data_IF_684837903165
#
_entry.id   IF_684837903165
#
_cell.length_a   1.000
_cell.length_b   1.000
_cell.length_c   1.000
_cell.angle_alpha   90.00
_cell.angle_beta   90.00
_cell.angle_gamma   90.00
#
_symmetry.space_group_name_H-M   'P 1'
#
loop_
_entity.id
_entity.type
_entity.pdbx_description
1 polymer ?
#
# COMPACT_ATOMS: atom_id res chain seq x y z
N UNK A 1 -12.53 5.36 33.41
CA UNK A 1 -11.77 6.45 32.75
C UNK A 1 -10.47 6.46 32.28
N UNK A 2 -10.92 4.85 31.73
CA UNK A 2 -9.33 4.38 30.51
C UNK A 2 -9.54 3.41 29.51
N UNK A 3 -10.73 4.02 29.08
CA UNK A 3 -11.75 2.83 27.73
C UNK A 3 -11.57 4.09 26.29
N UNK A 4 -10.89 5.08 26.65
CA UNK A 4 -10.65 6.35 25.16
C UNK A 4 -9.82 6.17 24.26
N UNK A 5 -8.64 5.29 24.18
CA UNK A 5 -7.10 5.91 23.89
C UNK A 5 -7.12 4.65 22.30
N UNK A 6 -7.66 3.91 22.28
CA UNK A 6 -7.58 2.62 21.29
C UNK A 6 -7.83 3.24 20.09
N UNK A 7 -8.47 4.23 19.54
CA UNK A 7 -9.47 4.08 18.41
C UNK A 7 -9.06 5.49 17.22
N UNK A 8 -7.87 6.39 17.92
CA UNK A 8 -7.52 7.26 17.39
C UNK A 8 -5.95 6.96 16.83
N UNK A 9 -4.96 6.07 17.32
CA UNK A 9 -4.02 5.66 17.02
C UNK A 9 -3.88 5.23 15.81
N UNK A 10 -4.92 4.53 15.05
CA UNK A 10 -4.81 3.52 13.74
C UNK A 10 -4.90 4.67 12.63
N UNK A 11 -5.72 5.67 12.74
CA UNK A 11 -6.00 6.34 11.82
C UNK A 11 -4.90 7.45 11.24
N UNK A 12 -4.38 8.16 13.05
CA UNK A 12 -3.09 8.60 12.59
C UNK A 12 -1.69 8.33 12.55
N UNK A 13 -1.93 7.18 12.39
CA UNK A 13 -0.02 6.68 12.37
C UNK A 13 -0.37 6.73 10.59
N UNK A 14 -0.87 6.84 9.67
CA UNK A 14 -0.61 6.26 8.13
C UNK A 14 -0.10 7.53 7.72
N UNK A 15 -1.13 8.86 8.15
CA UNK A 15 -1.26 10.40 7.50
C UNK A 15 0.42 10.57 7.83
N UNK A 16 0.72 10.24 9.51
CA UNK A 16 2.08 10.88 10.30
C UNK A 16 3.54 9.73 9.81
N UNK A 17 3.16 8.94 9.13
CA UNK A 17 4.11 8.06 8.17
C UNK A 17 4.27 8.67 7.48
N UNK A 18 2.97 8.52 6.37
CA UNK A 18 3.71 9.71 5.43
C UNK A 18 4.01 11.24 5.11
N UNK A 19 3.90 12.04 6.29
CA UNK A 19 4.11 13.07 6.43
C UNK A 19 5.81 12.63 6.90
N UNK A 20 6.23 12.26 7.57
CA UNK A 20 7.20 12.00 8.26
C UNK A 20 8.70 11.33 7.24
N UNK A 21 7.91 10.27 6.29
CA UNK A 21 8.87 10.12 4.55
C UNK A 21 8.99 10.93 4.23
N UNK A 22 7.64 11.75 4.15
CA UNK A 22 8.14 13.19 3.12
C UNK A 22 8.96 13.51 3.66
N UNK A 23 8.84 14.45 4.90
CA UNK A 23 10.21 15.13 5.02
C UNK A 23 11.33 14.39 5.46
N UNK A 24 11.64 13.12 5.67
CA UNK A 24 12.84 12.31 5.51
C UNK A 24 13.33 12.79 4.17
N UNK A 25 12.59 12.55 2.93
CA UNK A 25 13.01 12.72 1.70
C UNK A 25 13.22 14.39 1.30
N UNK A 26 12.90 15.31 1.72
CA UNK A 26 12.63 16.58 1.60
C UNK A 26 14.10 17.10 2.48
N UNK A 27 14.00 16.29 3.64
CA UNK A 27 15.40 16.64 4.19
C UNK A 27 16.72 15.83 3.42
N UNK A 28 16.79 14.65 3.01
CA UNK A 28 17.88 14.02 2.00
C UNK A 28 18.24 15.01 0.99
N UNK A 29 17.27 15.42 0.66
CA UNK A 29 17.31 15.92 -0.96
C UNK A 29 18.08 17.66 -0.47
N UNK A 30 17.35 18.23 0.68
CA UNK A 30 18.24 19.45 0.85
C UNK A 30 19.28 19.41 1.55
N UNK A 31 20.11 18.43 2.04
CA UNK A 31 21.37 17.99 2.22
C UNK A 31 22.09 17.48 1.63
N UNK A 32 21.78 17.03 0.17
CA UNK A 32 22.80 17.08 -0.96
C UNK A 32 22.90 18.08 -1.69
N UNK A 33 21.62 19.12 -1.52
CA UNK A 33 21.65 20.25 -2.13
C UNK A 33 22.94 20.88 -1.84
N UNK A 34 22.94 21.17 -0.52
CA UNK A 34 23.57 21.95 0.03
C UNK A 34 24.98 21.63 0.18
N UNK A 35 25.60 20.17 0.38
CA UNK A 35 26.47 19.44 -0.33
C UNK A 35 27.30 19.91 -1.57
N UNK A 36 26.18 19.57 -2.72
CA UNK A 36 26.69 20.07 -3.75
C UNK A 36 26.76 21.41 -4.00
N UNK A 37 26.24 22.74 -3.73
CA UNK A 37 26.22 23.61 -3.37
C UNK A 37 27.42 24.48 -2.75
N UNK A 38 27.86 23.82 -1.96
CA UNK A 38 29.63 23.68 -1.48
C UNK A 38 30.33 23.40 -1.91
N UNK A 39 30.11 22.10 -2.53
CA UNK A 39 31.55 21.47 -3.72
C UNK A 39 31.74 22.51 -4.98
N UNK A 40 30.50 23.08 -5.39
CA UNK A 40 30.51 23.79 -6.78
C UNK A 40 30.86 25.39 -6.16
N UNK A 41 30.72 25.97 -5.02
CA UNK A 41 31.25 26.97 -4.34
C UNK A 41 32.74 26.91 -4.50
N UNK A 42 33.53 26.08 -3.83
CA UNK A 42 35.06 25.45 -3.97
C UNK A 42 35.63 25.34 -5.53
N UNK A 43 35.06 25.00 -6.53
CA UNK A 43 35.16 24.67 -7.63
C UNK A 43 35.18 25.76 -8.79
N UNK A 44 34.53 26.98 -8.02
CA UNK A 44 34.33 28.26 -8.56
C UNK A 44 35.88 29.31 -8.97
N UNK A 45 37.07 28.07 -8.25
CA UNK A 45 38.56 29.37 -8.53
C UNK A 45 38.94 27.76 -9.21
N UNK A 46 38.60 26.99 -9.78
CA UNK A 46 39.22 25.50 -10.30
C UNK A 46 39.00 25.16 -11.81
N UNK A 47 39.93 26.07 -12.86
CA UNK A 47 39.51 25.50 -14.12
C UNK A 47 38.03 24.78 -14.78
N UNK A 48 37.74 25.27 -16.19
CA UNK A 48 36.65 24.94 -16.57
C UNK A 48 35.97 23.30 -16.76
N UNK A 49 37.02 22.71 -16.63
CA UNK A 49 36.43 21.20 -17.13
C UNK A 49 35.95 20.93 -15.65
N UNK A 50 36.10 21.39 -14.27
CA UNK A 50 35.08 21.25 -13.60
C UNK A 50 33.78 21.33 -13.54
N UNK A 51 33.20 22.89 -13.96
CA UNK A 51 32.29 23.37 -13.80
C UNK A 51 30.88 22.60 -14.86
N UNK A 52 31.63 22.03 -15.88
CA UNK A 52 30.92 20.42 -16.73
C UNK A 52 30.43 19.73 -15.51
N UNK A 53 31.29 19.10 -14.88
CA UNK A 53 31.13 17.81 -14.01
C UNK A 53 30.06 18.72 -12.70
N UNK A 54 30.03 19.61 -12.49
CA UNK A 54 29.39 20.27 -11.34
C UNK A 54 27.88 20.71 -12.11
N UNK A 55 27.83 20.87 -13.02
CA UNK A 55 26.55 20.98 -14.01
C UNK A 55 25.43 19.47 -13.90
N UNK A 56 26.52 18.83 -14.61
CA UNK A 56 25.89 16.90 -14.88
C UNK A 56 25.35 16.81 -13.54
N UNK A 57 26.60 17.23 -12.38
CA UNK A 57 25.46 16.36 -10.55
C UNK A 57 24.09 17.05 -10.40
N UNK A 58 24.42 18.67 -11.29
CA UNK A 58 23.36 19.48 -10.58
C UNK A 58 21.94 19.23 -11.21
N UNK A 59 22.09 18.67 -12.36
CA UNK A 59 20.86 18.28 -13.42
C UNK A 59 20.44 16.69 -12.77
N UNK A 60 21.21 16.25 -12.64
CA UNK A 60 20.92 14.62 -12.28
C UNK A 60 19.74 14.98 -10.97
N UNK A 61 20.77 15.49 -9.81
CA UNK A 61 19.90 16.18 -8.68
C UNK A 61 18.38 16.17 -9.29
N UNK A 62 18.11 17.18 -9.73
CA UNK A 62 16.84 17.87 -10.16
C UNK A 62 15.94 16.46 -11.08
N UNK A 63 16.74 15.48 -11.66
CA UNK A 63 15.83 14.44 -11.93
C UNK A 63 15.58 13.26 -11.14
N UNK A 64 16.35 13.57 -9.80
CA UNK A 64 16.28 12.53 -8.51
C UNK A 64 15.08 12.93 -7.61
N UNK A 65 14.96 14.88 -7.85
CA UNK A 65 14.19 15.26 -7.28
C UNK A 65 12.54 15.16 -7.67
N UNK A 66 12.66 14.65 -8.75
CA UNK A 66 11.43 14.39 -9.68
C UNK A 66 11.09 13.16 -9.37
N UNK A 67 11.77 12.10 -9.09
CA UNK A 67 11.99 10.81 -8.69
C UNK A 67 10.93 10.18 -8.04
N UNK A 68 11.70 11.04 -6.28
CA UNK A 68 11.86 11.00 -5.26
C UNK A 68 10.11 11.74 -4.80
N UNK A 69 9.73 13.05 -5.64
CA UNK A 69 8.46 13.35 -4.87
C UNK A 69 7.01 12.18 -5.46
N UNK A 70 7.50 11.50 -6.09
CA UNK A 70 6.37 10.77 -6.97
C UNK A 70 6.56 9.13 -5.29
N UNK A 71 7.53 9.30 -4.86
CA UNK A 71 7.53 8.15 -3.41
C UNK A 71 6.30 8.85 -2.52
N UNK A 72 5.52 9.67 -2.17
CA UNK A 72 4.50 10.09 -1.70
C UNK A 72 3.62 9.20 -0.97
N UNK A 73 3.95 8.61 0.19
CA UNK A 73 3.02 7.63 1.08
C UNK A 73 4.17 6.60 1.09
N UNK A 74 4.71 6.02 0.57
CA UNK A 74 6.12 4.90 0.99
C UNK A 74 6.58 5.31 2.22
N UNK A 75 5.96 3.82 2.92
CA UNK A 75 6.93 3.85 4.27
C UNK A 75 8.38 3.99 4.12
N UNK A 76 8.71 4.20 5.69
CA UNK A 76 10.08 3.77 5.79
C UNK A 76 11.36 3.13 5.37
N UNK A 77 10.48 1.98 4.54
CA UNK A 77 11.49 0.64 4.15
C UNK A 77 12.47 0.93 3.78
N UNK A 78 13.00 2.13 3.11
CA UNK A 78 14.23 2.49 2.30
C UNK A 78 15.31 3.04 3.29
N UNK A 79 15.65 1.78 4.29
CA UNK A 79 16.88 2.04 5.16
C UNK A 79 17.87 3.13 5.21
N UNK A 80 17.76 3.76 5.91
CA UNK A 80 18.54 5.01 6.11
C UNK A 80 20.14 4.60 5.19
N UNK A 81 19.88 5.47 3.93
CA UNK A 81 21.38 4.54 3.46
C UNK A 81 22.22 5.70 4.32
N UNK A 82 22.94 4.89 4.68
CA UNK A 82 24.38 5.53 5.26
C UNK A 82 25.57 6.07 4.49
N UNK A 83 25.33 6.88 3.66
CA UNK A 83 26.11 7.73 3.38
C UNK A 83 26.86 8.19 3.65
N UNK A 84 28.35 6.82 4.08
CA UNK A 84 29.47 7.15 4.21
C UNK A 84 29.96 7.76 3.08
N UNK A 85 30.07 9.29 3.06
CA UNK A 85 30.71 9.41 2.01
C UNK A 85 32.14 9.71 2.73
N UNK A 86 33.45 8.92 1.85
CA UNK A 86 34.59 8.90 2.30
C UNK A 86 35.35 10.11 2.80
N UNK A 87 36.17 10.65 3.50
CA UNK A 87 36.71 11.73 3.73
C UNK A 87 37.90 12.09 2.52
N UNK A 88 37.43 12.44 1.59
CA UNK A 88 37.85 12.69 0.03
C UNK A 88 38.65 14.42 -0.22
N UNK A 89 39.80 14.29 -0.44
CA UNK A 89 40.79 14.89 -0.15
C UNK A 89 40.53 16.52 -1.43
N UNK A 90 40.20 16.17 -2.14
CA UNK A 90 39.76 16.80 -3.78
C UNK A 90 38.52 16.67 -3.98
N UNK A 91 38.04 18.66 -4.59
CA UNK A 91 36.41 18.69 -5.14
C UNK A 91 36.24 17.82 -6.00
N UNK A 92 37.14 17.20 -6.91
CA UNK A 92 36.84 16.49 -8.17
C UNK A 92 36.40 14.89 -7.12
N UNK A 93 36.59 14.54 -6.18
CA UNK A 93 36.18 13.45 -5.61
C UNK A 93 35.11 13.65 -4.85
N UNK A 94 35.15 14.81 -4.67
CA UNK A 94 33.35 14.99 -3.37
C UNK A 94 32.43 15.33 -4.75
N UNK A 95 32.73 15.46 -5.75
CA UNK A 95 31.71 15.70 -7.25
C UNK A 95 31.51 14.15 -7.26
N UNK A 96 32.42 13.29 -7.25
CA UNK A 96 32.45 11.68 -7.80
C UNK A 96 31.81 11.05 -7.23
N UNK A 97 31.83 10.99 -5.62
CA UNK A 97 31.07 10.57 -4.63
C UNK A 97 30.03 10.83 -4.42
N UNK A 98 29.19 12.10 -4.77
CA UNK A 98 27.93 12.89 -4.87
C UNK A 98 27.05 12.00 -6.04
N UNK A 99 28.07 11.82 -7.46
CA UNK A 99 27.57 10.98 -8.16
C UNK A 99 27.03 9.67 -7.89
N UNK A 100 27.72 8.78 -7.44
CA UNK A 100 27.91 7.74 -7.26
C UNK A 100 26.67 7.53 -6.14
N UNK A 101 26.55 8.47 -5.12
CA UNK A 101 24.69 8.79 -4.37
C UNK A 101 23.92 9.10 -4.82
N UNK A 102 24.13 9.63 -5.65
CA UNK A 102 22.54 9.27 -6.70
C UNK A 102 22.52 8.28 -7.49
N UNK A 103 23.20 7.55 -8.20
CA UNK A 103 23.21 6.42 -8.38
C UNK A 103 22.63 5.35 -7.44
N UNK A 104 23.18 5.13 -6.26
CA UNK A 104 22.70 4.42 -5.41
C UNK A 104 21.03 4.79 -5.00
N UNK A 105 20.79 5.58 -4.73
CA UNK A 105 19.50 5.92 -4.42
C UNK A 105 18.47 6.02 -5.18
N UNK A 106 19.40 5.75 -6.56
CA UNK A 106 17.91 5.53 -8.23
C UNK A 106 18.05 3.97 -7.56
N UNK A 107 18.92 3.29 -7.32
CA UNK A 107 18.75 2.21 -7.54
C UNK A 107 18.58 1.13 -6.51
N UNK A 108 18.30 1.78 -5.18
CA UNK A 108 17.78 1.84 -4.19
C UNK A 108 16.22 1.75 -3.95
N UNK A 109 15.81 2.84 -5.10
CA UNK A 109 14.66 3.23 -5.04
C UNK A 109 13.51 1.95 -5.89
N UNK A 110 14.58 2.11 -7.15
CA UNK A 110 14.17 0.61 -7.90
C UNK A 110 14.09 -0.55 -7.31
N UNK A 111 15.14 -1.16 -6.54
CA UNK A 111 14.93 -2.44 -5.74
C UNK A 111 13.45 -2.14 -4.76
N UNK A 112 13.42 -0.98 -3.98
CA UNK A 112 12.45 -0.97 -3.35
C UNK A 112 11.21 -0.48 -4.32
N UNK A 113 10.60 0.10 -5.16
CA UNK A 113 9.71 -0.43 -5.87
C UNK A 113 9.11 -1.58 -6.52
N UNK A 114 10.49 -2.34 -6.99
CA UNK A 114 9.83 -3.49 -7.69
C UNK A 114 9.77 -4.94 -6.54
N UNK A 115 10.75 -4.59 -5.39
CA UNK A 115 10.17 -5.23 -4.25
C UNK A 115 8.93 -5.30 -3.60
N UNK A 116 7.97 -4.45 -3.82
CA UNK A 116 6.66 -4.07 -3.15
C UNK A 116 5.80 -4.55 -4.56
N UNK A 117 6.15 -3.95 -5.89
CA UNK A 117 4.91 -4.27 -6.87
C UNK A 117 4.77 -5.67 -6.69
N UNK A 118 6.09 -6.86 -6.79
CA UNK A 118 6.12 -7.95 -6.49
C UNK A 118 5.20 -8.69 -5.52
N UNK A 119 5.28 -8.22 -4.49
CA UNK A 119 4.67 -8.56 -3.49
C UNK A 119 3.08 -8.19 -3.62
N UNK A 120 2.95 -7.14 -3.99
CA UNK A 120 1.44 -6.75 -4.63
C UNK A 120 0.60 -7.51 -5.31
N UNK A 121 1.90 -8.15 -6.79
CA UNK A 121 1.04 -8.92 -7.67
C UNK A 121 0.71 -10.42 -7.36
N UNK A 122 1.98 -10.86 -6.04
CA UNK A 122 1.65 -11.86 -5.52
C UNK A 122 0.76 -12.32 -4.72
N UNK A 123 0.13 -10.87 -3.98
CA UNK A 123 -1.03 -10.57 -3.05
C UNK A 123 -2.25 -11.16 -4.41
N UNK A 124 -2.27 -10.10 -5.36
CA UNK A 124 -3.71 -10.16 -6.45
C UNK A 124 -3.91 -11.47 -7.01
N UNK A 125 -2.80 -12.44 -7.02
CA UNK A 125 -2.99 -13.59 -7.95
C UNK A 125 -3.13 -14.39 -6.67
N UNK A 126 -2.74 -14.62 -5.38
CA UNK A 126 -3.52 -15.57 -4.01
C UNK A 126 -4.75 -14.81 -4.14
N UNK A 127 -5.60 -13.78 -4.20
CA UNK A 127 -6.36 -13.58 -4.07
C UNK A 127 -7.70 -14.22 -5.57
N UNK A 128 -6.97 -14.81 -6.68
CA UNK A 128 -7.33 -15.13 -8.11
C UNK A 128 -7.82 -13.56 -8.69
N UNK A 129 -7.12 -12.46 -8.46
CA UNK A 129 -7.36 -11.32 -9.38
C UNK A 129 -6.10 -11.28 -10.22
N UNK A 130 -6.14 -10.87 -11.33
CA UNK A 130 -5.41 -10.24 -12.22
C UNK A 130 -4.39 -9.14 -12.13
N UNK A 131 -3.22 -8.95 -11.40
CA UNK A 131 -2.71 -7.74 -11.13
C UNK A 131 -2.43 -6.84 -12.36
N UNK A 132 -2.97 -7.28 -13.64
CA UNK A 132 -2.90 -6.03 -14.52
C UNK A 132 -3.85 -5.60 -14.67
N UNK A 133 -5.20 -6.11 -14.83
CA UNK A 133 -6.34 -5.19 -14.99
C UNK A 133 -6.45 -4.19 -13.49
N UNK A 134 -5.39 -4.00 -12.87
CA UNK A 134 -5.47 -3.10 -11.64
C UNK A 134 -4.34 -2.18 -11.56
N UNK A 135 -3.14 -2.77 -12.44
CA UNK A 135 -1.99 -1.68 -12.72
C UNK A 135 -2.27 -0.29 -13.47
N UNK A 136 -3.30 -0.32 -13.93
CA UNK A 136 -3.81 0.89 -14.81
C UNK A 136 -4.36 1.54 -14.10
N UNK A 137 -3.87 2.14 -12.73
CA UNK A 137 -4.38 3.31 -11.99
C UNK A 137 -5.08 4.28 -12.65
N UNK A 138 -6.22 5.13 -12.40
CA UNK A 138 -6.50 6.51 -12.79
C UNK A 138 -5.30 7.63 -12.72
N UNK A 139 -5.32 8.64 -13.87
CA UNK A 139 -4.40 9.25 -14.47
C UNK A 139 -4.14 10.20 -12.69
N UNK A 140 -3.23 10.17 -12.44
CA UNK A 140 -2.60 10.35 -11.13
C UNK A 140 -1.55 11.79 -11.77
N UNK A 141 -2.19 12.56 -11.57
CA UNK A 141 -1.35 13.95 -11.78
C UNK A 141 0.09 14.27 -11.53
N UNK A 142 0.95 13.45 -11.77
CA UNK A 142 2.51 13.90 -11.78
C UNK A 142 3.07 13.80 -13.39
N UNK A 143 4.68 14.51 -13.45
CA UNK A 143 5.04 14.67 -14.39
C UNK A 143 5.27 13.59 -15.21
N UNK A 144 4.14 13.02 -16.36
CA UNK A 144 4.34 12.04 -17.12
C UNK A 144 5.69 11.92 -17.97
N UNK A 145 6.68 11.22 -16.97
CA UNK A 145 7.96 10.48 -18.33
C UNK A 145 7.64 9.79 -18.91
N UNK A 146 6.54 9.85 -20.16
CA UNK A 146 6.12 9.13 -20.89
C UNK A 146 7.34 8.78 -22.08
N UNK A 147 8.46 9.56 -22.11
CA UNK A 147 9.85 9.23 -23.06
C UNK A 147 9.76 7.44 -22.54
N UNK A 148 9.04 6.93 -24.01
CA UNK A 148 9.57 5.28 -24.16
C UNK A 148 10.61 5.20 -24.39
N UNK A 149 11.74 6.60 -25.37
CA UNK A 149 13.10 6.58 -25.11
C UNK A 149 14.20 7.03 -24.36
N UNK A 150 14.56 6.41 -24.04
CA UNK A 150 15.69 6.94 -22.71
C UNK A 150 16.56 8.25 -23.28
N UNK A 151 16.93 8.09 -24.33
CA UNK A 151 17.80 9.77 -25.15
C UNK A 151 16.73 10.85 -25.07
N UNK A 152 15.48 11.02 -25.48
CA UNK A 152 14.54 11.54 -25.22
C UNK A 152 14.16 12.29 -23.98
N UNK A 153 14.59 10.96 -22.96
CA UNK A 153 14.70 11.79 -21.60
C UNK A 153 15.75 12.32 -21.03
N UNK A 154 17.15 11.68 -20.97
CA UNK A 154 17.90 12.12 -21.28
C UNK A 154 18.44 13.80 -21.98
N UNK A 155 17.75 13.62 -22.93
CA UNK A 155 17.64 15.66 -23.58
C UNK A 155 16.86 16.41 -22.81
N UNK A 156 15.99 15.78 -22.35
CA UNK A 156 14.81 16.60 -21.57
C UNK A 156 15.15 16.67 -20.40
N UNK A 157 16.08 16.06 -19.00
CA UNK A 157 16.57 16.44 -18.28
C UNK A 157 17.87 16.93 -17.94
N UNK A 158 18.58 17.04 -19.20
CA UNK A 158 19.86 17.39 -19.34
C UNK A 158 21.05 16.48 -18.79
N UNK A 159 20.69 14.82 -18.73
CA UNK A 159 21.69 13.81 -18.14
C UNK A 159 22.28 12.99 -19.00
N UNK A 160 23.30 12.16 -18.21
CA UNK A 160 23.44 11.13 -19.44
C UNK A 160 22.19 9.92 -19.52
N UNK A 161 22.72 9.08 -20.76
CA UNK A 161 21.66 8.19 -21.46
C UNK A 161 21.33 6.87 -20.66
N UNK A 162 22.35 6.76 -19.26
CA UNK A 162 22.54 5.53 -18.35
C UNK A 162 21.87 6.14 -17.28
N UNK A 163 22.27 7.57 -16.67
CA UNK A 163 21.38 8.07 -15.65
C UNK A 163 19.63 7.94 -16.13
N UNK A 164 19.58 8.46 -17.14
CA UNK A 164 17.95 8.66 -17.63
C UNK A 164 17.30 7.41 -18.14
N UNK A 165 18.12 6.33 -18.08
CA UNK A 165 17.35 4.82 -18.35
C UNK A 165 17.28 4.35 -16.71
N UNK A 166 18.06 4.53 -15.66
CA UNK A 166 17.71 3.92 -14.28
C UNK A 166 16.45 4.61 -14.01
N UNK A 167 16.63 6.58 -14.12
CA UNK A 167 15.34 7.30 -13.55
C UNK A 167 14.15 6.56 -14.05
N UNK A 168 14.37 6.45 -15.37
CA UNK A 168 12.94 5.22 -16.13
C UNK A 168 12.43 4.39 -15.60
N UNK A 169 13.68 3.38 -15.80
CA UNK A 169 13.25 1.92 -15.17
C UNK A 169 12.52 2.53 -13.29
N UNK A 170 13.09 2.84 -12.71
CA UNK A 170 12.24 3.63 -11.19
C UNK A 170 11.30 4.07 -10.83
N UNK A 171 11.45 5.11 -11.70
CA UNK A 171 9.48 5.81 -12.21
C UNK A 171 8.71 4.91 -12.31
N UNK A 172 9.06 3.88 -13.65
CA UNK A 172 7.87 2.76 -14.02
C UNK A 172 7.37 2.17 -12.92
N UNK A 173 8.94 1.36 -12.12
CA UNK A 173 8.57 0.48 -10.96
C UNK A 173 7.37 0.67 -9.80
N UNK A 174 8.00 2.29 -9.75
CA UNK A 174 7.24 2.70 -8.45
C UNK A 174 5.90 3.79 -9.20
N UNK A 175 5.33 3.20 -10.42
CA UNK A 175 4.28 4.14 -10.80
C UNK A 175 3.43 2.68 -10.55
N UNK A 176 3.87 1.12 -10.77
CA UNK A 176 3.15 0.14 -10.69
C UNK A 176 2.92 -0.51 -9.85
N UNK A 177 3.84 0.13 -8.14
CA UNK A 177 3.96 -0.21 -7.16
C UNK A 177 2.68 0.79 -6.76
N UNK A 178 2.90 1.84 -6.97
CA UNK A 178 1.54 2.87 -6.36
C UNK A 178 0.12 2.47 -6.50
N UNK A 179 0.09 1.90 -8.16
CA UNK A 179 -1.41 1.62 -8.39
C UNK A 179 -2.11 0.20 -8.05
N UNK A 180 -0.75 -1.04 -7.81
CA UNK A 180 -1.31 -1.69 -7.45
C UNK A 180 -1.56 -1.45 -5.60
N UNK A 181 -0.57 -0.99 -4.99
CA UNK A 181 -0.99 -0.38 -3.86
C UNK A 181 -2.28 0.36 -3.53
N UNK A 182 -2.95 1.55 -4.02
CA UNK A 182 -4.06 2.07 -4.00
C UNK A 182 -5.25 1.34 -4.70
N UNK A 183 -4.87 0.04 -5.57
CA UNK A 183 -6.18 -0.83 -6.27
C UNK A 183 -6.08 -1.88 -4.74
N UNK A 184 -5.18 -2.71 -4.11
CA UNK A 184 -4.97 -3.18 -2.71
C UNK A 184 -5.64 -2.74 -1.55
N UNK A 185 -5.30 -1.79 -1.44
CA UNK A 185 -6.60 -0.76 0.01
C UNK A 185 -7.50 -0.77 -0.20
N UNK A 186 -8.20 -1.17 -1.46
CA UNK A 186 -9.56 -1.12 -1.80
C UNK A 186 -10.29 -2.76 -1.48
N UNK A 187 -9.38 -3.33 -1.83
CA UNK A 187 -9.83 -5.08 -1.48
C UNK A 187 -9.99 -5.33 -0.24
N UNK A 188 -11.13 -6.50 -0.16
CA UNK A 188 -11.28 -6.92 1.37
C UNK A 188 -10.35 -7.51 1.70
N UNK A 189 -9.25 -7.64 1.98
CA UNK A 189 -8.03 -8.43 1.86
C UNK A 189 -7.60 -8.41 3.62
N UNK A 190 -7.95 -7.50 4.28
CA UNK A 190 -7.74 -7.25 5.80
C UNK A 190 -8.31 -8.27 6.36
N UNK A 191 -8.05 -8.75 7.71
CA UNK A 191 -9.02 -9.68 8.56
C UNK A 191 -10.26 -8.93 9.39
N UNK A 192 -11.37 -9.94 9.54
CA UNK A 192 -12.80 -8.65 10.17
C UNK A 192 -12.93 -8.79 11.59
N UNK A 193 -11.69 -9.92 11.97
CA UNK A 193 -11.59 -9.53 13.50
C UNK A 193 -10.32 -9.77 14.07
N UNK A 194 -9.80 -8.44 15.11
CA UNK A 194 -8.15 -8.22 15.45
C UNK A 194 -7.44 -9.82 15.90
N UNK A 195 -8.20 -10.81 16.74
CA UNK A 195 -7.34 -12.00 16.73
C UNK A 195 -8.74 -13.08 16.00
N UNK A 196 -8.68 -14.04 14.87
CA UNK A 196 -9.61 -14.67 13.81
C UNK A 196 -9.02 -15.62 13.90
N UNK A 197 -10.02 -16.61 14.89
CA UNK A 197 -9.92 -17.87 15.14
C UNK A 197 -11.17 -18.49 14.16
N UNK A 198 -10.49 -19.19 13.02
CA UNK A 198 -11.62 -19.81 11.58
C UNK A 198 -12.00 -20.74 12.04
N UNK A 199 -13.31 -20.87 12.28
CA UNK A 199 -13.97 -22.18 12.94
C UNK A 199 -14.81 -22.70 11.42
N UNK A 200 -15.26 -22.38 10.75
CA UNK A 200 -15.92 -23.69 9.28
C UNK A 200 -15.74 -22.92 8.02
N UNK A 201 -15.04 -23.47 7.35
CA UNK A 201 -14.54 -23.30 5.82
C UNK A 201 -15.93 -22.72 5.00
N UNK A 202 -15.19 -21.93 3.50
CA UNK A 202 -16.13 -21.90 2.72
C UNK A 202 -16.51 -23.59 1.81
N UNK A 203 -17.49 -23.39 1.55
CA UNK A 203 -17.72 -24.61 0.14
C UNK A 203 -18.36 -25.40 0.74
N UNK A 204 -18.78 -26.51 0.20
CA UNK A 204 -19.88 -27.66 0.39
C UNK A 204 -18.90 -28.70 1.89
N UNK A 205 -19.96 -29.03 2.71
CA UNK A 205 -19.57 -29.24 4.07
C UNK A 205 -21.19 -29.66 4.77
N UNK A 206 -20.78 -30.53 5.64
CA UNK A 206 -22.19 -31.25 6.26
C UNK A 206 -22.63 -29.80 7.21
N UNK A 207 -24.14 -29.89 6.98
CA UNK A 207 -24.73 -28.81 7.28
C UNK A 207 -24.89 -29.39 9.19
N UNK A 208 -24.45 -28.55 10.28
CA UNK A 208 -24.54 -28.83 11.98
C UNK A 208 -25.58 -28.80 12.43
N UNK A 209 -27.11 -28.32 11.44
CA UNK A 209 -28.24 -28.25 11.75
C UNK A 209 -29.49 -29.81 11.33
N UNK A 210 -29.31 -29.18 9.74
CA UNK A 210 -30.02 -30.70 8.95
C UNK A 210 -29.00 -32.20 8.72
N UNK A 211 -28.16 -31.95 9.20
CA UNK A 211 -26.86 -32.99 9.22
C UNK A 211 -26.73 -33.39 7.68
N UNK A 212 -27.13 -32.52 6.09
CA UNK A 212 -26.66 -32.92 5.32
C UNK A 212 -25.82 -32.20 4.62
N UNK A 213 -25.86 -32.54 3.19
CA UNK A 213 -24.42 -31.99 2.26
C UNK A 213 -24.96 -30.66 2.00
N UNK A 214 -24.28 -29.38 2.54
CA UNK A 214 -24.84 -27.90 2.06
C UNK A 214 -23.66 -27.08 1.63
N UNK A 215 -23.84 -25.86 0.88
CA UNK A 215 -22.78 -25.17 0.48
C UNK A 215 -23.03 -23.85 1.41
N UNK A 216 -21.68 -24.04 2.31
CA UNK A 216 -21.19 -22.67 2.75
C UNK A 216 -20.97 -21.19 1.93
N UNK A 217 -21.23 -20.28 1.85
CA UNK A 217 -21.19 -19.14 1.15
C UNK A 217 -19.71 -18.50 2.17
N UNK A 218 -19.40 -18.56 2.90
CA UNK A 218 -18.57 -17.65 3.62
C UNK A 218 -17.74 -18.53 4.40
N UNK A 219 -16.90 -17.54 5.29
CA UNK A 219 -15.92 -18.25 6.12
C UNK A 219 -16.63 -17.91 7.74
N UNK A 220 -16.59 -18.78 9.00
CA UNK A 220 -16.76 -19.35 9.99
C UNK A 220 -15.78 -18.20 10.77
N UNK A 221 -15.92 -17.38 11.55
CA UNK A 221 -14.57 -17.25 12.97
C UNK A 221 -15.21 -17.59 14.04
N UNK A 222 -14.68 -17.83 14.91
CA UNK A 222 -15.23 -18.42 16.82
C UNK A 222 -14.31 -16.40 17.27
N UNK A 223 -15.06 -16.83 18.48
CA UNK A 223 -15.20 -15.52 19.34
C UNK A 223 -16.46 -15.57 20.49
N UNK A 224 -15.72 -14.42 21.17
CA UNK A 224 -17.26 -14.52 22.12
C UNK A 224 -17.83 -13.27 21.84
N UNK A 225 -19.16 -13.20 22.66
CA UNK A 225 -20.40 -12.26 22.54
C UNK A 225 -20.04 -10.94 22.47
N UNK A 226 -20.58 -9.84 21.63
CA UNK A 226 -20.12 -8.85 21.54
C UNK A 226 -18.10 -8.71 21.05
N UNK A 227 -17.71 -9.45 20.76
CA UNK A 227 -16.28 -9.51 20.18
C UNK A 227 -16.42 -8.29 18.71
N UNK A 228 -15.64 -7.71 18.77
CA UNK A 228 -15.70 -6.13 17.77
C UNK A 228 -15.52 -6.54 15.90
N UNK A 229 -16.79 -6.39 15.65
CA UNK A 229 -16.24 -7.27 13.98
C UNK A 229 -15.85 -5.71 13.01
N UNK A 230 -14.85 -5.85 12.55
CA UNK A 230 -13.99 -4.75 11.87
C UNK A 230 -14.72 -5.03 10.11
N UNK A 231 -14.53 -3.44 9.24
CA UNK A 231 -14.41 -3.68 7.86
C UNK A 231 -13.27 -4.09 7.41
N UNK A 232 -13.10 -5.18 6.58
CA UNK A 232 -12.16 -5.42 5.91
C UNK A 232 -11.67 -4.60 4.62
N UNK A 233 -11.99 -4.20 4.23
CA UNK A 233 -11.92 -2.82 3.33
C UNK A 233 -12.69 -1.57 3.62
N UNK A 234 -12.00 -0.45 2.73
CA UNK A 234 -12.94 1.20 2.87
C UNK A 234 -14.24 1.18 2.39
N UNK A 235 -14.92 1.60 2.65
CA UNK A 235 -16.54 1.32 1.39
C UNK A 235 -17.89 2.08 2.03
N UNK A 236 -18.79 1.66 1.46
CA UNK A 236 -19.98 2.61 1.89
C UNK A 236 -20.72 0.97 2.08
N UNK A 237 -21.72 1.21 3.56
CA UNK A 237 -22.71 0.55 4.02
C UNK A 237 -23.75 0.29 3.04
N UNK A 238 -23.89 -0.69 2.34
CA UNK A 238 -24.92 -0.89 1.80
C UNK A 238 -26.39 -1.83 2.08
N UNK A 239 -25.99 -1.88 3.40
CA UNK A 239 -27.28 -2.88 3.68
C UNK A 239 -26.62 -3.48 5.23
N UNK A 240 -27.90 -2.92 6.07
CA UNK A 240 -27.94 -3.26 7.67
C UNK A 240 -29.36 -3.73 7.98
N UNK A 241 -29.68 -4.65 8.99
CA UNK A 241 -30.60 -5.69 9.15
C UNK A 241 -30.77 -6.81 9.18
N UNK A 242 -32.02 -7.45 9.17
CA UNK A 242 -31.96 -8.60 9.03
C UNK A 242 -32.24 -9.20 8.29
N UNK A 243 -31.38 -10.63 7.66
CA UNK A 243 -31.69 -11.21 6.62
C UNK A 243 -32.01 -12.87 7.26
N UNK A 244 -32.91 -13.14 6.18
CA UNK A 244 -33.32 -14.38 6.53
C UNK A 244 -32.42 -15.36 6.42
N UNK A 245 -32.34 -16.42 7.50
CA UNK A 245 -31.22 -17.61 7.61
C UNK A 245 -29.65 -16.69 8.60
N UNK A 246 -29.36 -14.94 7.96
CA UNK A 246 -28.01 -14.84 8.23
C UNK A 246 -28.27 -13.69 9.84
N UNK A 247 -29.36 -13.54 9.76
CA UNK A 247 -29.84 -12.65 11.57
C UNK A 247 -29.80 -11.40 11.22
N UNK A 248 -28.82 -10.44 12.19
CA UNK A 248 -28.36 -9.45 11.95
C UNK A 248 -27.03 -8.83 11.15
N UNK A 249 -27.19 -8.38 10.19
CA UNK A 249 -26.25 -8.01 9.04
C UNK A 249 -25.95 -7.20 7.91
N UNK A 250 -24.64 -7.19 8.20
CA UNK A 250 -24.11 -5.58 7.44
C UNK A 250 -23.31 -6.24 6.32
N UNK A 251 -23.55 -5.01 5.16
CA UNK A 251 -23.03 -5.79 3.91
C UNK A 251 -22.33 -4.09 3.76
N UNK A 252 -21.24 -3.47 3.16
CA UNK A 252 -20.35 -2.81 2.71
C UNK A 252 -19.77 -3.10 1.28
N UNK A 253 -20.33 -2.23 0.09
CA UNK A 253 -19.75 -2.30 -1.07
C UNK A 253 -18.55 -1.12 -0.95
N UNK A 254 -17.35 -1.79 -1.96
CA UNK A 254 -16.00 -1.39 -1.53
C UNK A 254 -15.52 -0.82 -3.28
N UNK A 255 -16.69 -0.85 -4.04
CA UNK A 255 -16.62 -0.57 -5.26
C UNK A 255 -15.72 -1.51 -6.26
N UNK A 256 -15.45 -1.61 -7.57
CA UNK A 256 -15.07 -2.50 -8.54
C UNK A 256 -15.57 -3.48 -8.54
N UNK A 257 -17.02 -3.66 -7.70
CA UNK A 257 -17.83 -5.24 -8.08
C UNK A 257 -17.31 -5.74 -6.65
N UNK A 258 -16.71 -5.50 -5.90
CA UNK A 258 -16.52 -5.86 -4.40
C UNK A 258 -17.89 -5.67 -3.60
N UNK A 259 -18.13 -6.65 -2.50
CA UNK A 259 -18.81 -6.57 -1.19
C UNK A 259 -18.95 -7.32 -0.40
N UNK A 260 -18.67 -7.01 0.53
CA UNK A 260 -18.56 -7.92 1.82
C UNK A 260 -19.59 -7.92 2.93
N UNK A 261 -19.92 -9.12 2.95
CA UNK A 261 -21.06 -9.27 4.78
C UNK A 261 -20.88 -10.11 5.88
N UNK A 262 -21.33 -9.49 6.77
CA UNK A 262 -20.66 -10.07 8.05
C UNK A 262 -22.37 -10.00 8.96
N UNK A 263 -22.40 -11.30 9.35
CA UNK A 263 -23.94 -12.08 9.70
C UNK A 263 -23.48 -12.42 10.75
N UNK A 264 -24.40 -12.93 11.72
CA UNK A 264 -25.43 -13.21 12.96
C UNK A 264 -24.80 -12.32 13.68
N UNK A 265 -24.43 -10.84 13.49
CA UNK A 265 -24.10 -9.90 14.40
C UNK A 265 -25.32 -9.54 15.65
N UNK A 266 -24.80 -9.82 16.95
CA UNK A 266 -25.58 -9.28 18.31
C UNK A 266 -25.98 -7.44 17.79
N UNK A 267 -25.41 -6.85 17.59
CA UNK A 267 -25.48 -5.60 17.34
C UNK A 267 -24.66 -4.97 16.60
N UNK A 268 -25.56 -3.95 15.64
CA UNK A 268 -24.87 -3.49 14.59
C UNK A 268 -24.67 -1.89 14.39
N UNK A 269 -23.48 -1.15 14.61
CA UNK A 269 -23.18 -0.05 14.73
C UNK A 269 -22.76 1.25 14.00
N UNK A 270 -23.48 0.83 12.48
CA UNK A 270 -23.01 1.58 11.43
C UNK A 270 -24.37 1.39 10.91
N UNK A 271 -24.74 2.44 9.79
CA UNK A 271 -26.27 2.74 8.80
C UNK A 271 -25.96 2.66 7.55
N UNK A 272 -26.92 2.31 7.06
CA UNK A 272 -26.62 2.19 5.27
C UNK A 272 -26.62 3.83 4.90
N UNK A 273 -25.59 3.64 4.03
CA UNK A 273 -24.67 4.87 3.20
C UNK A 273 -23.52 5.53 4.04
N UNK A 274 -23.44 5.06 4.85
CA UNK A 274 -22.47 5.61 6.10
C UNK A 274 -20.99 5.05 5.56
N UNK A 275 -20.62 5.73 4.78
CA UNK A 275 -18.69 5.78 4.83
C UNK A 275 -18.25 5.19 5.74
N UNK A 276 -17.27 3.74 5.23
CA UNK A 276 -16.25 2.96 6.50
C UNK A 276 -14.74 2.81 6.06
N UNK A 277 -14.22 3.28 7.05
CA UNK A 277 -12.63 3.01 6.99
C UNK A 277 -12.13 1.58 7.18
N UNK A 278 -11.05 1.20 6.07
CA UNK A 278 -10.83 0.07 7.08
C UNK A 278 -10.57 -0.29 8.16
N UNK A 279 -10.67 -1.40 9.05
CA UNK A 279 -10.53 -1.46 10.31
C UNK A 279 -11.75 -1.00 10.84
N UNK A 280 -12.55 -0.14 10.60
CA UNK A 280 -13.69 0.18 11.06
C UNK A 280 -14.71 -0.30 11.82
N UNK A 281 -15.05 -0.51 13.03
CA UNK A 281 -16.07 -0.87 14.05
C UNK A 281 -17.17 -0.97 13.13
N UNK A 282 -17.99 -2.44 12.54
CA UNK A 282 -19.14 -2.74 12.08
C UNK A 282 -20.28 -3.24 12.65
N UNK A 283 -20.03 -3.71 13.85
CA UNK A 283 -20.73 -4.57 14.84
C UNK A 283 -20.30 -5.00 16.16
N UNK A 284 -21.00 -6.22 16.62
CA UNK A 284 -20.54 -6.98 17.83
C UNK A 284 -20.90 -8.33 17.08
N UNK A 285 -20.45 -9.53 17.60
CA UNK A 285 -20.42 -10.94 17.00
C UNK A 285 -21.34 -11.27 17.96
N UNK A 286 -22.20 -11.99 17.64
CA UNK A 286 -23.61 -12.99 18.14
C UNK A 286 -24.06 -13.66 17.45
N UNK A 287 -24.84 -14.84 18.00
CA UNK A 287 -25.55 -15.86 17.40
C UNK A 287 -26.98 -15.52 16.87
N UNK A 288 -27.29 -14.48 16.29
CA UNK A 288 -28.71 -14.07 15.37
C UNK A 288 -28.64 -14.71 14.29
N UNK A 289 -30.15 -15.20 13.95
CA UNK A 289 -30.63 -15.97 13.12
C UNK A 289 -30.43 -17.11 12.80
N UNK A 290 -29.83 -18.10 11.54
CA UNK A 290 -29.72 -19.63 11.83
C UNK A 290 -28.19 -19.67 12.26
N UNK A 291 -27.73 -19.80 13.45
CA UNK A 291 -26.63 -20.14 13.99
C UNK A 291 -26.74 -21.34 14.98
N UNK A 292 -25.53 -22.16 15.55
CA UNK A 292 -25.56 -23.17 16.89
C UNK A 292 -24.80 -22.24 17.89
N UNK A 293 -24.48 -21.29 17.65
CA UNK A 293 -23.62 -20.52 18.82
C UNK A 293 -23.08 -19.28 18.24
N UNK A 294 -21.97 -18.27 18.93
CA UNK A 294 -21.61 -17.25 19.18
C UNK A 294 -20.36 -17.52 18.10
N UNK A 295 -20.63 -16.46 16.88
CA UNK A 295 -19.38 -16.86 15.90
C UNK A 295 -19.94 -15.49 14.66
N UNK A 296 -19.00 -15.09 13.84
CA UNK A 296 -18.79 -14.22 12.82
C UNK A 296 -19.01 -15.17 11.62
N UNK A 297 -19.95 -14.90 10.73
CA UNK A 297 -20.30 -15.11 8.99
C UNK A 297 -20.09 -14.33 8.31
N UNK A 298 -18.81 -14.59 7.61
CA UNK A 298 -18.26 -13.42 6.59
C UNK A 298 -18.13 -13.95 5.22
N UNK A 299 -19.01 -13.11 4.67
CA UNK A 299 -18.72 -13.54 2.76
C UNK A 299 -18.34 -12.30 2.04
N UNK A 300 -16.94 -12.85 1.30
CA UNK A 300 -16.72 -12.10 0.24
C UNK A 300 -17.30 -12.03 -1.39
N UNK A 301 -18.11 -11.08 -1.89
CA UNK A 301 -18.42 -10.75 -2.98
C UNK A 301 -18.13 -10.45 -4.28
N UNK A 302 -18.09 -11.02 -5.62
CA UNK A 302 -17.14 -10.07 -6.42
C UNK A 302 -18.10 -10.25 -7.88
N UNK A 303 -18.81 -9.47 -8.44
CA UNK A 303 -19.80 -8.93 -9.46
C UNK A 303 -20.77 -9.79 -9.25
N UNK A 304 -21.08 -10.03 -7.91
CA UNK A 304 -22.50 -10.59 -7.38
C UNK A 304 -22.62 -12.44 -7.68
N UNK A 305 -21.29 -12.53 -7.54
CA UNK A 305 -20.72 -13.78 -7.17
C UNK A 305 -20.17 -14.58 -5.87
N UNK A 306 -20.76 -14.99 -4.95
CA UNK A 306 -19.90 -15.28 -3.57
C UNK A 306 -18.42 -15.88 -4.14
N UNK A 307 -17.42 -15.74 -3.32
CA UNK A 307 -15.99 -16.00 -3.25
C UNK A 307 -15.48 -16.58 -2.34
N UNK A 308 -14.52 -17.39 -1.86
CA UNK A 308 -13.85 -18.16 -0.81
C UNK A 308 -13.15 -16.47 -0.30
N UNK A 309 -13.48 -16.78 0.73
CA UNK A 309 -12.62 -15.21 1.29
C UNK A 309 -10.97 -16.30 1.86
N UNK A 310 -10.70 -17.14 2.15
CA UNK A 310 -9.54 -17.51 2.57
C UNK A 310 -8.54 -16.83 1.53
N UNK A 311 -8.36 -17.06 0.65
CA UNK A 311 -7.61 -16.63 -0.61
C UNK A 311 -7.20 -15.22 -0.49
N UNK A 312 -8.31 -14.30 -0.35
CA UNK A 312 -8.87 -12.62 0.44
C UNK A 312 -7.92 -12.30 1.51
N UNK A 313 -8.01 -13.05 2.35
CA UNK A 313 -7.34 -13.19 3.63
C UNK A 313 -5.93 -13.49 3.87
N UNK A 314 -5.40 -14.08 3.27
CA UNK A 314 -4.15 -14.78 2.94
C UNK A 314 -2.85 -13.75 1.75
N UNK A 315 -3.98 -13.09 0.97
CA UNK A 315 -3.52 -12.19 0.55
C UNK A 315 -2.95 -11.25 1.12
N UNK A 316 -3.66 -11.03 2.24
CA UNK A 316 -3.84 -9.87 2.88
C UNK A 316 -2.53 -9.73 4.06
N UNK A 317 -2.07 -10.70 4.39
CA UNK A 317 -1.23 -11.19 4.78
C UNK A 317 0.60 -10.69 4.48
N UNK A 318 -0.26 -11.09 2.60
CA UNK A 318 1.51 -10.56 1.95
C UNK A 318 1.65 -9.18 2.16
N UNK A 319 0.48 -8.33 1.89
CA UNK A 319 0.32 -7.09 1.67
C UNK A 319 0.95 -6.37 3.19
N UNK A 320 0.81 -7.05 4.60
CA UNK A 320 0.39 -6.38 6.10
C UNK A 320 2.40 -6.55 6.55
N UNK A 321 3.05 -7.80 5.98
CA UNK A 321 4.41 -8.36 6.17
C UNK A 321 5.20 -7.63 6.39
N UNK A 322 5.36 -5.96 6.06
CA UNK A 322 6.36 -5.29 5.65
C UNK A 322 6.58 -3.98 6.03
N UNK A 323 4.89 -3.48 7.21
CA UNK A 323 5.17 -2.05 7.69
C UNK A 323 6.04 -2.15 9.03
N UNK A 324 6.68 -3.13 9.37
CA UNK A 324 7.76 -3.26 10.61
C UNK A 324 8.95 -2.74 10.31
#
# INVERSE_FOLDING_TARGET
TALMVGSAVFGLSSDDAAARTQAYYERLIADRQARLNAAVAQLSNASGSMDGLARAVTERHAALAMLLSGLHGAPLGLAPLKLSVPFVNTPAEQIQAVEADQIRLVEAADGYAKSRADRLRMAFRLAGLEPSSYAHGSALGGPLIEAKDPRALAAVLDVDEGFAARIQAAARDLYAERALGEAAGRLPLAEPLSNPERSSPFGVRVDPITHERAFHPGQDFAGGLMTPVLATAPGVVSFTGQRTGYGNTVEVDHGGGFKTRYAHLQAIAVHIGQTVALGQRLGGMGSTGRSTGVHLHYEVWRNGRVQDPAPFLKAGDHVQQNDE
#
